data_IF_081163042325
#
_entry.id   IF_081163042325
#
_cell.length_a   1.000
_cell.length_b   1.000
_cell.length_c   1.000
_cell.angle_alpha   90.00
_cell.angle_beta   90.00
_cell.angle_gamma   90.00
#
_symmetry.space_group_name_H-M   'P 1'
#
loop_
_entity.id
_entity.type
_entity.pdbx_description
1 polymer ?
#
# COMPACT_ATOMS: atom_id res chain seq x y z
N UNK A 1 -25.60 -19.40 -47.65
CA UNK A 1 -25.38 -19.43 -45.75
C UNK A 1 -26.98 -19.49 -45.23
N UNK A 2 -27.73 -19.99 -44.64
CA UNK A 2 -28.59 -20.01 -43.95
C UNK A 2 -28.79 -20.14 -42.58
N UNK A 3 -29.39 -19.06 -42.08
CA UNK A 3 -29.61 -18.52 -40.61
C UNK A 3 -29.57 -19.63 -39.46
N UNK A 4 -28.26 -19.74 -38.71
CA UNK A 4 -28.20 -20.91 -37.80
C UNK A 4 -29.03 -20.29 -36.67
N UNK A 5 -29.74 -18.97 -36.63
CA UNK A 5 -30.43 -18.41 -35.10
C UNK A 5 -31.54 -19.08 -35.42
N UNK A 6 -31.71 -20.06 -33.98
CA UNK A 6 -32.91 -20.83 -33.31
C UNK A 6 -34.09 -19.68 -32.79
N UNK A 7 -35.00 -19.50 -33.22
CA UNK A 7 -36.11 -18.86 -32.48
C UNK A 7 -36.06 -19.08 -31.36
N UNK A 8 -35.70 -20.20 -30.94
CA UNK A 8 -36.25 -20.93 -29.26
C UNK A 8 -34.95 -20.96 -28.31
N UNK A 9 -33.71 -20.40 -29.19
CA UNK A 9 -32.25 -19.70 -28.54
C UNK A 9 -32.50 -18.58 -27.86
N UNK A 10 -32.84 -17.39 -29.01
CA UNK A 10 -33.30 -16.25 -28.61
C UNK A 10 -34.19 -16.07 -27.18
N UNK A 11 -35.33 -17.12 -27.37
CA UNK A 11 -36.66 -17.02 -26.93
C UNK A 11 -36.08 -17.08 -25.14
N UNK A 12 -35.44 -17.84 -25.10
CA UNK A 12 -34.74 -18.59 -23.85
C UNK A 12 -33.77 -17.78 -23.39
N UNK A 13 -32.56 -17.21 -24.29
CA UNK A 13 -31.77 -15.90 -23.75
C UNK A 13 -32.31 -14.95 -23.24
N UNK A 14 -33.80 -14.36 -24.14
CA UNK A 14 -34.79 -13.26 -23.00
C UNK A 14 -35.08 -13.56 -21.70
N UNK A 15 -35.79 -14.34 -21.62
CA UNK A 15 -36.52 -15.41 -20.25
C UNK A 15 -35.83 -15.01 -19.23
N UNK A 16 -33.77 -15.84 -19.47
CA UNK A 16 -33.34 -15.80 -18.64
C UNK A 16 -32.85 -14.47 -18.07
N UNK A 17 -32.04 -13.41 -18.75
CA UNK A 17 -31.75 -12.23 -19.11
C UNK A 17 -33.04 -11.21 -18.17
N UNK A 18 -34.31 -11.49 -18.06
CA UNK A 18 -34.87 -10.86 -17.35
C UNK A 18 -35.59 -11.35 -15.87
N UNK A 19 -35.00 -12.62 -15.77
CA UNK A 19 -35.25 -13.38 -14.41
C UNK A 19 -34.00 -12.96 -13.88
N UNK A 20 -32.93 -12.78 -14.25
CA UNK A 20 -31.83 -12.36 -13.77
C UNK A 20 -31.77 -10.72 -13.22
N UNK A 21 -32.36 -9.89 -13.69
CA UNK A 21 -32.40 -8.38 -13.89
C UNK A 21 -33.83 -8.72 -12.95
N UNK A 22 -34.99 -9.16 -12.85
CA UNK A 22 -35.71 -9.03 -11.58
C UNK A 22 -35.27 -9.24 -10.75
N UNK A 23 -34.24 -10.73 -10.32
CA UNK A 23 -33.58 -11.03 -9.01
C UNK A 23 -33.32 -9.61 -8.62
N UNK A 24 -32.25 -9.19 -9.46
CA UNK A 24 -31.17 -7.92 -9.20
C UNK A 24 -31.97 -6.77 -8.18
N UNK A 25 -33.09 -6.64 -8.62
CA UNK A 25 -33.65 -5.63 -8.50
C UNK A 25 -34.59 -5.72 -7.35
N UNK A 26 -35.21 -7.12 -6.78
CA UNK A 26 -35.27 -7.20 -5.58
C UNK A 26 -34.71 -7.23 -4.39
N UNK A 27 -33.22 -7.58 -5.00
CA UNK A 27 -31.96 -7.23 -3.87
C UNK A 27 -31.44 -6.22 -3.04
N UNK A 28 -31.80 -5.05 -4.39
CA UNK A 28 -31.87 -3.85 -4.18
C UNK A 28 -32.14 -3.15 -3.22
N UNK A 29 -33.97 -3.71 -3.38
CA UNK A 29 -34.75 -3.21 -2.21
C UNK A 29 -34.33 -3.40 -0.21
N UNK A 30 -33.48 -3.80 -0.27
CA UNK A 30 -33.32 -4.04 1.32
C UNK A 30 -32.50 -3.13 1.92
N UNK A 31 -31.37 -1.96 1.31
CA UNK A 31 -30.97 -1.43 1.97
C UNK A 31 -32.01 -0.31 3.11
N UNK A 32 -32.45 -0.58 4.08
CA UNK A 32 -32.84 0.09 5.03
C UNK A 32 -31.31 1.30 5.53
N UNK A 33 -32.25 2.52 5.33
CA UNK A 33 -30.95 3.68 6.22
C UNK A 33 -30.90 2.95 7.78
N UNK A 34 -29.55 2.70 8.13
CA UNK A 34 -29.47 2.59 9.09
C UNK A 34 -29.48 3.97 10.06
N UNK A 35 -30.64 4.00 11.16
CA UNK A 35 -30.43 5.18 12.13
C UNK A 35 -29.26 5.45 12.56
N UNK A 36 -29.11 6.93 11.91
CA UNK A 36 -28.20 8.12 12.96
C UNK A 36 -28.66 8.41 14.11
N UNK A 37 -28.22 7.16 14.99
CA UNK A 37 -28.58 7.86 16.66
C UNK A 37 -27.68 9.06 16.36
N UNK A 38 -28.48 9.95 16.83
CA UNK A 38 -27.78 11.21 17.07
C UNK A 38 -26.96 10.81 18.78
N UNK A 39 -26.20 11.16 18.76
CA UNK A 39 -25.41 10.86 20.08
C UNK A 39 -25.56 12.71 20.56
N UNK A 40 -26.29 12.98 21.37
CA UNK A 40 -26.16 13.98 22.35
C UNK A 40 -25.49 13.78 22.97
N UNK A 41 -24.35 13.91 23.14
CA UNK A 41 -23.43 13.39 24.06
C UNK A 41 -23.25 15.38 24.94
N UNK A 42 -24.11 15.25 26.30
CA UNK A 42 -23.40 17.00 26.74
C UNK A 42 -22.24 16.47 27.02
N UNK A 43 -21.03 17.19 26.51
CA UNK A 43 -19.52 17.51 27.22
C UNK A 43 -19.95 18.05 28.78
N UNK A 44 -19.71 17.43 29.61
CA UNK A 44 -19.37 17.60 30.26
C UNK A 44 -17.76 18.04 30.60
N UNK A 45 -17.19 19.31 30.93
CA UNK A 45 -16.33 19.87 30.82
C UNK A 45 -15.44 20.14 32.18
N UNK A 46 -15.33 18.42 32.53
CA UNK A 46 -14.57 18.44 34.34
C UNK A 46 -12.83 18.95 34.25
N UNK A 47 -13.24 20.10 34.62
CA UNK A 47 -11.72 20.92 34.67
C UNK A 47 -10.86 20.09 36.20
N UNK A 48 -10.06 19.02 35.26
CA UNK A 48 -9.32 18.26 36.33
C UNK A 48 -7.85 19.47 36.38
N UNK A 49 -7.96 19.75 38.11
CA UNK A 49 -6.55 20.66 38.16
C UNK A 49 -5.30 19.71 37.93
N UNK A 50 -4.73 20.85 36.72
CA UNK A 50 -2.81 19.66 36.38
C UNK A 50 -2.29 19.98 37.80
N UNK A 51 -1.34 18.88 38.16
CA UNK A 51 -1.21 18.83 39.49
C UNK A 51 0.16 20.00 38.79
N UNK A 52 0.70 20.57 39.70
CA UNK A 52 2.20 21.37 39.50
C UNK A 52 3.31 20.52 39.70
N UNK A 53 3.73 19.94 38.78
CA UNK A 53 4.73 19.03 38.99
C UNK A 53 6.02 20.36 39.56
N UNK A 54 6.68 20.61 40.79
CA UNK A 54 7.38 20.81 40.97
C UNK A 54 9.22 20.02 40.26
N UNK A 55 9.50 20.86 39.17
CA UNK A 55 11.04 20.08 38.49
C UNK A 55 11.54 19.68 39.21
N UNK A 56 11.84 18.86 39.69
CA UNK A 56 12.84 17.91 40.06
C UNK A 56 14.26 18.10 39.47
N UNK A 57 15.43 18.15 39.50
CA UNK A 57 16.17 18.20 39.00
C UNK A 57 16.63 16.83 38.28
N UNK A 58 16.23 16.15 37.00
CA UNK A 58 16.70 15.24 36.95
C UNK A 58 18.35 15.00 37.24
N UNK A 59 18.67 13.68 37.43
CA UNK A 59 20.28 13.60 37.62
C UNK A 59 20.65 13.62 36.27
N UNK A 60 21.53 14.29 35.75
CA UNK A 60 22.18 14.37 34.25
C UNK A 60 22.59 13.20 34.15
N UNK A 61 21.86 12.33 33.45
CA UNK A 61 22.43 11.15 32.82
C UNK A 61 23.45 11.02 31.02
N UNK A 62 24.65 10.67 31.64
CA UNK A 62 25.41 11.43 30.80
C UNK A 62 25.02 11.00 29.10
N UNK A 63 24.73 11.72 28.10
CA UNK A 63 24.31 11.40 26.85
C UNK A 63 25.19 11.02 25.84
N UNK A 64 24.71 9.76 26.03
CA UNK A 64 25.26 8.46 25.38
C UNK A 64 24.54 9.17 23.81
N UNK A 65 25.63 9.72 23.29
CA UNK A 65 25.65 10.05 21.98
C UNK A 65 25.72 9.00 21.17
N UNK A 66 24.26 7.83 20.82
CA UNK A 66 24.33 6.93 20.01
C UNK A 66 24.53 7.95 18.88
N UNK A 67 25.41 7.65 17.62
CA UNK A 67 25.79 8.16 16.53
C UNK A 67 25.09 6.80 15.75
N UNK A 68 23.83 7.29 16.07
CA UNK A 68 22.92 6.55 14.69
C UNK A 68 23.21 7.26 13.50
N UNK A 69 23.72 6.39 12.68
CA UNK A 69 24.29 6.80 11.09
C UNK A 69 23.06 7.47 10.97
N UNK A 70 22.74 8.82 10.36
CA UNK A 70 21.68 9.25 10.39
C UNK A 70 21.51 8.91 8.77
N UNK A 71 20.78 7.70 8.30
CA UNK A 71 20.30 7.31 6.82
C UNK A 71 19.52 8.85 6.03
N UNK A 72 20.26 8.98 5.45
CA UNK A 72 19.31 10.42 4.79
C UNK A 72 18.35 9.93 4.30
N UNK A 73 17.11 10.41 4.51
CA UNK A 73 15.98 9.85 3.59
C UNK A 73 16.27 10.55 2.66
N UNK A 74 15.93 9.42 1.09
CA UNK A 74 15.94 10.80 -0.23
C UNK A 74 14.62 9.72 -0.07
N UNK A 75 13.76 10.90 -0.52
CA UNK A 75 12.59 10.94 -1.07
C UNK A 75 11.62 10.26 -0.14
N UNK A 76 12.04 10.33 1.09
CA UNK A 76 11.24 9.44 2.17
C UNK A 76 11.60 8.06 2.70
N UNK A 77 12.14 7.29 1.25
CA UNK A 77 12.95 5.81 2.06
C UNK A 77 14.14 5.72 2.11
N UNK A 78 14.44 4.75 3.41
CA UNK A 78 15.38 4.55 4.26
C UNK A 78 15.54 3.21 3.96
N UNK A 79 16.75 2.88 4.30
CA UNK A 79 17.26 1.23 4.64
C UNK A 79 16.60 1.05 5.82
N UNK A 80 15.70 -0.35 6.03
CA UNK A 80 15.01 -0.77 6.88
C UNK A 80 13.50 -0.31 6.79
N UNK A 81 12.97 0.64 6.12
CA UNK A 81 11.45 1.07 5.77
C UNK A 81 10.98 -0.01 4.92
N UNK A 82 9.64 0.55 4.91
CA UNK A 82 8.89 -0.15 4.01
C UNK A 82 8.80 0.98 2.58
N UNK A 83 8.50 0.25 1.42
CA UNK A 83 8.36 0.79 0.05
C UNK A 83 6.96 0.32 -0.59
N UNK A 84 6.11 0.73 -1.63
CA UNK A 84 4.97 0.09 -2.24
C UNK A 84 5.34 0.95 -4.00
N UNK A 85 5.53 -0.60 -4.47
CA UNK A 85 5.51 -0.59 -5.98
C UNK A 85 3.91 0.50 -6.11
N UNK A 86 3.96 1.72 -6.92
CA UNK A 86 2.94 2.64 -7.64
C UNK A 86 3.53 3.31 -8.93
N UNK A 87 2.41 3.45 -9.90
CA UNK A 87 2.33 4.38 -11.01
C UNK A 87 3.73 3.27 -11.90
N UNK A 88 2.98 2.09 -12.09
CA UNK A 88 3.67 1.30 -13.52
C UNK A 88 2.48 0.81 -14.09
N UNK A 89 1.31 1.53 -14.19
CA UNK A 89 -0.02 1.55 -14.99
C UNK A 89 -0.39 -0.51 -14.94
N UNK A 90 0.52 -1.18 -14.43
CA UNK A 90 -0.32 -2.76 -13.99
C UNK A 90 0.74 -3.80 -14.80
N UNK A 91 2.15 -2.71 -15.27
CA UNK A 91 3.30 -3.54 -16.06
C UNK A 91 3.93 -4.64 -15.23
N UNK A 92 4.17 -3.57 -13.76
CA UNK A 92 5.25 -4.20 -12.42
C UNK A 92 6.34 -3.92 -12.89
N UNK A 93 6.90 -3.65 -11.58
CA UNK A 93 8.41 -2.99 -11.60
C UNK A 93 9.41 -4.17 -11.49
N UNK A 94 10.56 -3.72 -12.40
CA UNK A 94 11.76 -4.61 -12.55
C UNK A 94 12.79 -4.73 -11.67
N UNK A 95 12.59 -5.87 -11.11
CA UNK A 95 13.73 -6.28 -9.41
C UNK A 95 15.32 -6.74 -10.40
N UNK A 96 16.07 -6.19 -10.35
CA UNK A 96 17.50 -6.88 -10.71
C UNK A 96 18.43 -6.87 -9.90
N UNK A 97 19.09 -8.38 -10.48
CA UNK A 97 20.64 -8.85 -9.93
C UNK A 97 21.42 -7.14 -9.13
N UNK A 98 21.27 -6.40 -10.41
CA UNK A 98 22.77 -5.17 -10.19
C UNK A 98 21.77 -3.89 -10.38
N UNK A 99 22.33 -2.61 -9.56
CA UNK A 99 21.44 -1.31 -9.62
C UNK A 99 22.08 -0.76 -10.88
N UNK A 100 21.69 -1.47 -12.00
CA UNK A 100 21.56 -0.75 -13.65
C UNK A 100 20.42 -0.87 -14.47
N UNK A 101 20.11 -0.36 -15.56
CA UNK A 101 19.70 -0.65 -16.78
C UNK A 101 19.62 -2.17 -17.39
N UNK A 102 21.04 -2.53 -17.54
CA UNK A 102 21.35 -3.52 -18.23
C UNK A 102 21.94 -5.04 -17.24
N UNK A 103 20.96 -4.64 -15.85
CA UNK A 103 20.99 -5.99 -15.02
C UNK A 103 20.12 -7.10 -15.59
N UNK A 104 20.54 -8.08 -15.20
CA UNK A 104 19.44 -9.17 -14.55
C UNK A 104 18.38 -9.25 -14.52
N UNK A 105 17.42 -9.17 -15.18
CA UNK A 105 15.78 -8.99 -14.40
C UNK A 105 15.70 -10.44 -13.56
N UNK A 106 15.42 -10.56 -12.28
CA UNK A 106 15.60 -11.73 -11.55
C UNK A 106 13.65 -11.94 -10.69
N UNK A 107 13.15 -10.80 -10.63
CA UNK A 107 11.78 -10.52 -10.20
C UNK A 107 10.70 -9.57 -11.05
N UNK A 108 9.32 -9.73 -11.11
CA UNK A 108 8.58 -8.48 -11.12
C UNK A 108 7.87 -8.71 -10.06
N UNK A 109 8.01 -7.30 -9.28
CA UNK A 109 7.11 -6.88 -8.77
C UNK A 109 5.69 -5.75 -8.83
N UNK A 110 4.62 -6.29 -8.16
CA UNK A 110 3.56 -5.75 -8.96
C UNK A 110 3.00 -4.37 -8.16
N UNK A 111 2.20 -3.60 -8.99
CA UNK A 111 1.66 -2.68 -8.45
C UNK A 111 1.09 -2.21 -7.25
N UNK A 112 1.05 -2.26 -6.42
CA UNK A 112 0.33 -2.07 -5.19
C UNK A 112 1.59 -2.95 -3.82
N UNK A 113 2.38 -3.78 -4.27
CA UNK A 113 3.21 -4.52 -3.66
C UNK A 113 4.21 -3.93 -2.90
N UNK A 114 4.22 -4.50 -1.69
CA UNK A 114 4.80 -3.61 -0.14
C UNK A 114 6.55 -4.48 -0.38
N UNK A 115 7.55 -3.70 -0.53
CA UNK A 115 8.91 -4.36 0.20
C UNK A 115 9.43 -3.54 1.00
N UNK A 116 10.52 -4.29 1.71
CA UNK A 116 11.40 -3.53 2.40
C UNK A 116 12.89 -3.26 1.75
N UNK A 117 13.40 -2.21 2.19
CA UNK A 117 14.39 -1.49 1.66
C UNK A 117 15.47 -2.08 2.21
N UNK A 118 16.21 -2.73 1.99
CA UNK A 118 17.58 -3.58 2.61
C UNK A 118 18.68 -2.73 2.15
N UNK A 119 19.17 -1.68 0.91
CA UNK A 119 20.04 -1.23 0.95
C UNK A 119 19.84 -0.02 -0.34
N UNK A 120 21.43 0.83 -0.21
CA UNK A 120 20.99 1.82 -1.37
C UNK A 120 21.03 3.04 -0.42
N UNK A 121 20.50 4.30 -0.94
CA UNK A 121 20.51 4.56 -2.49
C UNK A 121 21.70 4.31 -3.19
N UNK A 122 21.70 3.83 -4.29
CA UNK A 122 22.66 3.97 -5.42
C UNK A 122 22.16 4.20 -6.56
N UNK A 123 23.21 5.80 -7.62
CA UNK A 123 23.22 6.41 -8.29
C UNK A 123 23.77 5.84 -9.85
N UNK A 124 22.77 5.51 -10.86
CA UNK A 124 23.49 4.86 -11.77
C UNK A 124 22.56 4.73 -12.82
N UNK A 125 23.18 4.92 -14.05
CA UNK A 125 21.98 4.80 -15.27
C UNK A 125 21.67 5.95 -15.34
N UNK A 126 21.49 7.38 -14.28
CA UNK A 126 20.75 8.48 -14.47
C UNK A 126 19.43 7.63 -13.25
N UNK A 127 19.41 7.25 -12.58
CA UNK A 127 18.49 6.41 -11.85
C UNK A 127 18.65 6.32 -10.27
N UNK A 128 18.25 6.70 -9.48
CA UNK A 128 18.17 6.29 -8.00
C UNK A 128 17.50 4.72 -7.84
N UNK A 129 18.76 3.93 -7.18
CA UNK A 129 18.55 2.37 -7.01
C UNK A 129 17.98 2.21 -5.95
N UNK A 130 17.16 1.13 -5.57
CA UNK A 130 16.92 0.93 -4.08
C UNK A 130 17.11 -0.90 -4.05
N UNK A 131 17.96 -1.38 -3.30
CA UNK A 131 18.09 -3.11 -3.24
C UNK A 131 16.34 -2.81 -2.30
N UNK A 132 15.84 -4.33 -2.51
CA UNK A 132 14.50 -4.62 -2.31
C UNK A 132 14.04 -5.96 -1.83
N UNK A 133 13.81 -6.28 -0.78
CA UNK A 133 13.01 -7.25 -0.18
C UNK A 133 11.45 -8.24 0.18
N UNK A 134 10.69 -8.93 -0.51
CA UNK A 134 9.73 -9.10 -0.25
C UNK A 134 9.40 -9.58 1.89
N UNK A 135 8.75 -8.96 2.39
CA UNK A 135 8.71 -9.46 3.73
C UNK A 135 8.38 -10.39 4.12
N UNK A 136 7.63 -11.39 3.22
CA UNK A 136 7.20 -12.96 3.14
C UNK A 136 8.19 -13.72 2.41
N UNK A 137 9.03 -13.58 1.89
CA UNK A 137 9.83 -14.32 0.79
C UNK A 137 10.92 -13.93 0.44
N UNK A 138 11.74 -13.43 1.38
CA UNK A 138 13.39 -13.53 1.29
C UNK A 138 14.07 -13.93 0.38
N UNK A 139 13.76 -14.71 -0.52
CA UNK A 139 13.95 -15.23 -1.91
C UNK A 139 13.79 -14.48 -3.40
N UNK A 140 12.43 -12.88 -3.30
CA UNK A 140 12.37 -11.86 -3.81
C UNK A 140 12.94 -11.05 -3.71
N UNK A 141 14.21 -10.69 -3.72
CA UNK A 141 14.86 -9.18 -3.47
C UNK A 141 15.33 -8.59 -5.24
N UNK A 142 15.95 -7.79 -4.89
CA UNK A 142 16.70 -7.26 -6.05
C UNK A 142 16.20 -5.57 -6.12
N UNK A 143 17.40 -4.67 -6.64
CA UNK A 143 16.85 -3.32 -7.21
C UNK A 143 16.50 -3.51 -8.32
N UNK A 144 15.78 -2.11 -7.88
CA UNK A 144 14.36 -1.39 -8.42
C UNK A 144 14.76 -0.29 -8.25
N UNK A 145 14.47 0.74 -9.33
CA UNK A 145 14.75 1.71 -9.22
C UNK A 145 13.32 3.10 -8.66
N UNK A 146 14.20 4.02 -7.97
CA UNK A 146 13.32 5.17 -6.88
C UNK A 146 11.70 5.46 -7.60
N UNK A 147 11.99 5.54 -9.11
CA UNK A 147 10.58 6.21 -9.63
C UNK A 147 9.12 5.83 -9.50
N UNK A 148 9.22 4.22 -9.03
CA UNK A 148 7.94 3.79 -9.02
C UNK A 148 7.89 3.33 -7.29
N UNK A 149 8.49 4.09 -6.47
CA UNK A 149 8.81 3.34 -4.72
C UNK A 149 7.91 5.06 -4.17
N UNK A 150 7.39 4.35 -3.28
CA UNK A 150 6.20 5.62 -2.15
C UNK A 150 6.79 4.76 -1.12
N UNK A 151 7.14 5.84 -0.09
CA UNK A 151 7.08 5.24 1.17
C UNK A 151 5.97 4.63 1.64
N UNK A 152 6.15 3.35 2.73
CA UNK A 152 4.83 2.75 2.89
C UNK A 152 5.19 2.05 4.33
N UNK A 153 4.23 2.02 5.14
CA UNK A 153 3.67 1.66 6.54
C UNK A 153 4.60 0.05 6.19
N UNK A 154 4.99 -1.01 7.38
CA UNK A 154 4.90 -1.75 7.58
C UNK A 154 3.84 -2.96 7.25
N UNK A 155 3.75 -3.95 7.14
CA UNK A 155 2.36 -4.56 5.93
C UNK A 155 1.77 -5.53 7.42
#
# INVERSE_FOLDING_TARGET
>A
MKDIINPWVIAGAILTASLLLAVSFLTAGQLTPSDLTEYHGEAVLTIIPVPTYTPTPLPTQPEFSILTPTIEAVHGIQVGGYVQILGTEGEGLRLRQDPTLNGEIIHLGLEGEIYQVRGGPEERDGYLWWELEAPLNETRQGWAVSNYLVPAQSP
#
